data_IF_325457391672
#
_entry.id   IF_325457391672
#
_cell.length_a   1.000
_cell.length_b   1.000
_cell.length_c   1.000
_cell.angle_alpha   90.00
_cell.angle_beta   90.00
_cell.angle_gamma   90.00
#
_symmetry.space_group_name_H-M   'P 1'
#
loop_
_entity.id
_entity.type
_entity.pdbx_description
1 polymer ?
#
# COMPACT_ATOMS: atom_id res chain seq x y z
N UNK A 1 61.65 22.42 -14.39
CA UNK A 1 60.82 21.29 -14.70
C UNK A 1 59.61 22.05 -14.39
N UNK A 2 59.47 23.40 -13.87
CA UNK A 2 58.41 24.36 -14.18
C UNK A 2 57.53 24.74 -14.97
N UNK A 3 58.93 25.19 -16.73
CA UNK A 3 58.57 25.83 -17.54
C UNK A 3 57.83 24.56 -18.75
N UNK A 4 58.20 23.25 -18.31
CA UNK A 4 57.71 22.54 -19.00
C UNK A 4 56.03 22.21 -18.47
N UNK A 5 55.82 21.98 -17.22
CA UNK A 5 54.44 21.76 -16.81
C UNK A 5 53.85 22.94 -17.48
N UNK A 6 53.77 24.25 -17.60
CA UNK A 6 53.34 25.31 -18.64
C UNK A 6 52.80 25.20 -20.11
N UNK A 7 53.53 24.58 -20.86
CA UNK A 7 53.64 24.12 -21.80
C UNK A 7 52.72 22.95 -22.25
N UNK A 8 52.88 21.94 -20.88
CA UNK A 8 51.78 20.81 -20.94
C UNK A 8 50.48 21.23 -20.90
N UNK A 9 50.33 22.07 -20.13
CA UNK A 9 49.17 22.55 -19.67
C UNK A 9 48.58 23.82 -21.12
N UNK A 10 49.25 24.32 -21.46
CA UNK A 10 48.86 25.35 -22.89
C UNK A 10 48.65 24.16 -23.74
N UNK A 11 49.05 23.01 -24.08
CA UNK A 11 48.57 21.93 -24.73
C UNK A 11 47.41 21.38 -24.52
N UNK A 12 47.25 21.20 -22.92
CA UNK A 12 46.08 20.71 -22.94
C UNK A 12 44.80 21.39 -23.07
N UNK A 13 44.89 22.50 -22.58
CA UNK A 13 44.10 23.27 -22.63
C UNK A 13 43.52 24.26 -24.25
N UNK A 14 44.34 23.91 -25.38
CA UNK A 14 44.05 24.66 -26.83
C UNK A 14 43.54 22.70 -27.78
N UNK A 15 43.79 21.63 -27.11
CA UNK A 15 43.36 20.68 -27.35
C UNK A 15 41.57 20.18 -27.19
N UNK A 16 41.04 20.90 -26.26
CA UNK A 16 39.29 21.12 -26.22
C UNK A 16 38.60 22.04 -27.39
N UNK A 17 39.58 22.56 -27.69
CA UNK A 17 38.83 23.65 -28.79
C UNK A 17 39.10 23.24 -29.97
N UNK A 18 40.08 22.42 -30.56
CA UNK A 18 40.10 22.03 -31.46
C UNK A 18 38.72 20.91 -32.12
N UNK A 19 38.90 20.15 -31.05
CA UNK A 19 37.89 18.73 -31.18
C UNK A 19 36.81 19.63 -31.25
N UNK A 20 35.85 20.35 -30.16
CA UNK A 20 34.70 20.97 -30.53
C UNK A 20 34.10 21.25 -31.87
N UNK A 21 35.07 22.08 -32.46
CA UNK A 21 34.39 22.37 -34.01
C UNK A 21 34.09 21.38 -35.09
N UNK A 22 34.58 20.47 -35.16
CA UNK A 22 34.81 19.17 -35.70
C UNK A 22 33.53 18.66 -35.62
N UNK A 23 33.22 18.30 -34.28
CA UNK A 23 31.79 17.47 -33.98
C UNK A 23 30.70 18.68 -34.32
N UNK A 24 30.89 19.80 -34.54
CA UNK A 24 28.99 20.56 -34.80
C UNK A 24 28.99 20.62 -36.26
N UNK A 25 30.44 20.44 -36.96
CA UNK A 25 29.99 20.74 -38.57
C UNK A 25 29.86 19.23 -39.06
N UNK A 26 30.20 18.17 -38.28
CA UNK A 26 29.58 16.72 -38.68
C UNK A 26 28.12 16.67 -37.95
N UNK A 27 27.58 17.35 -36.95
CA UNK A 27 26.35 17.41 -36.16
C UNK A 27 25.22 17.98 -37.77
N UNK A 28 25.77 18.32 -38.07
CA UNK A 28 25.44 19.49 -39.18
C UNK A 28 24.46 18.77 -40.54
N UNK A 29 25.93 17.63 -40.66
CA UNK A 29 25.60 16.60 -42.16
C UNK A 29 24.97 15.62 -41.87
N UNK A 30 24.62 15.32 -39.90
CA UNK A 30 23.81 14.25 -39.76
C UNK A 30 21.91 15.05 -39.51
N UNK A 31 22.03 15.73 -39.53
CA UNK A 31 20.62 16.53 -40.05
C UNK A 31 19.77 15.84 -41.29
N UNK A 32 18.06 15.78 -41.05
CA UNK A 32 17.14 15.56 -41.73
C UNK A 32 17.21 16.44 -42.78
N UNK A 33 16.73 16.35 -44.18
CA UNK A 33 16.75 17.37 -44.69
C UNK A 33 15.58 18.11 -44.44
N UNK A 34 14.59 17.75 -43.98
CA UNK A 34 13.53 19.37 -43.48
C UNK A 34 13.82 19.85 -42.42
N UNK A 35 14.60 19.21 -41.41
CA UNK A 35 15.60 19.82 -40.38
C UNK A 35 16.37 20.81 -40.66
N UNK A 36 17.53 20.48 -41.84
CA UNK A 36 18.15 21.69 -42.35
C UNK A 36 17.72 22.63 -42.95
N UNK A 37 16.67 22.62 -43.73
CA UNK A 37 15.53 23.67 -44.35
C UNK A 37 15.43 24.62 -43.41
N UNK A 38 14.64 23.68 -42.14
CA UNK A 38 14.03 25.11 -41.04
C UNK A 38 15.29 25.32 -40.01
N UNK A 39 16.42 25.25 -40.12
CA UNK A 39 17.46 25.59 -39.33
C UNK A 39 18.01 27.03 -40.32
N UNK A 40 18.19 26.44 -41.93
CA UNK A 40 18.84 27.31 -42.43
C UNK A 40 18.01 28.80 -42.52
N UNK A 41 16.77 28.32 -42.78
CA UNK A 41 15.67 29.13 -42.74
C UNK A 41 15.27 30.48 -41.38
N UNK A 42 15.78 29.59 -40.38
CA UNK A 42 15.67 30.65 -38.99
C UNK A 42 16.79 31.18 -38.76
N UNK A 43 17.89 30.89 -39.27
CA UNK A 43 18.77 31.49 -39.18
C UNK A 43 18.90 32.69 -40.04
N UNK A 44 18.92 32.84 -41.29
CA UNK A 44 18.36 33.81 -42.47
C UNK A 44 17.83 34.87 -41.33
N UNK A 45 16.92 34.76 -40.77
CA UNK A 45 15.92 35.81 -40.08
C UNK A 45 16.55 36.07 -38.74
N UNK A 46 17.58 35.53 -38.23
CA UNK A 46 18.26 35.76 -36.99
C UNK A 46 19.45 36.55 -37.03
N UNK A 47 19.69 36.87 -35.57
CA UNK A 47 21.66 37.58 -35.55
C UNK A 47 22.68 36.49 -35.80
N UNK A 48 22.40 35.27 -35.82
CA UNK A 48 23.34 34.08 -35.94
C UNK A 48 23.63 33.60 -37.33
N UNK A 49 25.25 33.75 -37.32
CA UNK A 49 25.51 32.93 -38.33
C UNK A 49 25.42 31.47 -38.98
N UNK A 50 25.44 31.07 -39.88
CA UNK A 50 25.44 29.99 -40.18
C UNK A 50 26.72 28.91 -40.11
N UNK A 51 26.74 28.21 -38.79
CA UNK A 51 27.59 27.80 -38.45
C UNK A 51 28.20 27.94 -37.10
N UNK A 52 27.59 28.83 -36.13
CA UNK A 52 27.86 29.62 -35.32
C UNK A 52 27.00 28.95 -34.01
N UNK A 53 27.29 27.89 -33.74
CA UNK A 53 27.26 26.64 -32.66
C UNK A 53 26.49 27.57 -31.64
N UNK A 54 27.30 28.28 -30.89
CA UNK A 54 27.21 28.55 -30.10
C UNK A 54 26.17 30.04 -29.51
N UNK A 55 26.08 30.68 -30.78
CA UNK A 55 24.83 31.72 -30.87
C UNK A 55 23.46 30.58 -30.79
N UNK A 56 23.29 29.96 -31.41
CA UNK A 56 22.53 29.06 -32.34
C UNK A 56 21.91 28.00 -30.83
N UNK A 57 22.57 27.85 -30.16
CA UNK A 57 22.64 27.09 -28.52
C UNK A 57 21.93 28.31 -27.63
N UNK A 58 22.50 29.25 -27.31
CA UNK A 58 22.11 30.33 -26.38
C UNK A 58 21.20 31.15 -26.83
N UNK A 59 20.68 31.22 -28.43
CA UNK A 59 19.22 32.09 -28.24
C UNK A 59 18.31 31.28 -28.59
N UNK A 60 17.35 31.77 -27.62
CA UNK A 60 16.29 30.92 -26.80
C UNK A 60 14.79 31.14 -28.63
N UNK A 61 14.98 32.28 -28.40
CA UNK A 61 13.70 32.44 -29.80
C UNK A 61 13.96 31.77 -31.15
N UNK A 62 15.41 31.82 -31.62
CA UNK A 62 15.93 31.28 -32.36
C UNK A 62 15.27 29.57 -32.18
N UNK A 63 15.81 28.91 -31.15
CA UNK A 63 15.75 27.74 -30.60
C UNK A 63 13.91 27.50 -30.68
N UNK A 64 13.33 28.55 -30.52
CA UNK A 64 11.73 28.24 -30.35
C UNK A 64 11.03 28.20 -31.93
N UNK A 65 11.62 28.89 -32.78
CA UNK A 65 11.31 29.13 -34.22
C UNK A 65 11.69 27.71 -34.81
N UNK A 66 12.98 27.43 -34.71
CA UNK A 66 13.29 26.27 -35.56
C UNK A 66 12.21 24.54 -34.65
N UNK A 67 12.40 24.43 -33.79
CA UNK A 67 11.21 23.46 -32.81
C UNK A 67 10.03 23.53 -33.45
N UNK A 68 9.12 24.73 -33.41
CA UNK A 68 8.30 25.27 -34.39
C UNK A 68 8.02 24.67 -35.99
N UNK A 69 9.34 24.99 -36.44
CA UNK A 69 9.52 24.10 -37.74
C UNK A 69 9.49 23.13 -38.46
N UNK A 70 10.49 22.23 -37.47
CA UNK A 70 10.37 21.29 -37.37
C UNK A 70 9.03 20.28 -37.12
N UNK A 71 8.43 21.02 -35.85
CA UNK A 71 7.40 19.92 -35.66
C UNK A 71 6.50 20.19 -36.36
N UNK A 72 6.31 21.05 -37.57
CA UNK A 72 5.20 21.20 -38.61
C UNK A 72 5.92 20.43 -40.07
N UNK A 73 7.26 20.75 -40.05
CA UNK A 73 7.26 20.25 -41.76
C UNK A 73 8.88 18.97 -41.92
N UNK A 74 8.67 18.27 -40.54
CA UNK A 74 9.09 17.15 -40.44
C UNK A 74 8.92 16.04 -39.97
N UNK A 75 8.81 14.73 -40.53
CA UNK A 75 8.03 14.02 -39.13
C UNK A 75 8.50 14.26 -37.76
N UNK A 76 8.10 13.25 -37.04
CA UNK A 76 8.41 12.94 -35.63
C UNK A 76 9.46 12.24 -35.28
N UNK A 77 9.51 11.04 -35.67
CA UNK A 77 11.09 10.28 -35.72
C UNK A 77 12.32 11.13 -36.41
N UNK A 78 11.91 12.10 -37.17
CA UNK A 78 13.33 13.59 -38.14
C UNK A 78 13.35 13.99 -36.82
N UNK A 79 12.56 15.07 -36.24
CA UNK A 79 12.25 15.89 -35.37
C UNK A 79 12.65 15.43 -33.94
N UNK A 80 12.80 14.48 -33.65
CA UNK A 80 13.47 13.45 -32.61
C UNK A 80 14.89 13.85 -32.81
N UNK A 81 15.41 12.79 -33.73
CA UNK A 81 16.86 12.94 -34.47
C UNK A 81 17.19 14.33 -34.35
N UNK A 82 16.48 14.83 -35.13
CA UNK A 82 17.15 16.34 -34.84
C UNK A 82 16.98 17.39 -33.49
N UNK A 83 16.45 16.64 -32.53
CA UNK A 83 16.57 17.42 -31.59
C UNK A 83 17.62 16.62 -30.30
N UNK A 84 17.97 15.39 -30.60
CA UNK A 84 19.21 14.81 -30.26
C UNK A 84 20.41 15.28 -31.13
N UNK A 85 20.52 15.31 -31.84
CA UNK A 85 22.03 15.81 -32.75
C UNK A 85 22.08 17.25 -32.22
N UNK A 86 20.99 18.30 -32.19
CA UNK A 86 21.13 19.42 -31.60
C UNK A 86 21.50 19.77 -30.29
N UNK A 87 20.66 18.86 -29.74
CA UNK A 87 21.52 18.98 -28.02
C UNK A 87 22.48 18.16 -27.23
N UNK A 88 22.96 17.43 -28.12
CA UNK A 88 24.48 16.80 -28.42
C UNK A 88 25.41 18.32 -28.53
N UNK A 89 25.32 18.46 -29.90
CA UNK A 89 25.97 19.68 -30.28
C UNK A 89 26.25 20.68 -29.54
N UNK A 90 25.24 21.10 -28.88
CA UNK A 90 25.13 22.27 -28.02
C UNK A 90 25.58 21.58 -26.51
N UNK A 91 25.86 20.56 -26.64
CA UNK A 91 26.62 20.33 -25.31
C UNK A 91 25.55 19.83 -24.13
N UNK A 92 24.22 19.65 -24.37
CA UNK A 92 23.14 20.06 -23.16
C UNK A 92 23.20 18.52 -22.53
N UNK A 93 23.46 18.91 -20.88
CA UNK A 93 23.77 17.96 -20.14
C UNK A 93 22.37 16.57 -20.30
N UNK A 94 23.19 14.78 -20.62
CA UNK A 94 22.29 14.20 -20.84
C UNK A 94 21.19 13.52 -19.49
N UNK A 95 20.21 13.71 -18.86
CA UNK A 95 19.64 13.54 -17.84
C UNK A 95 19.59 12.29 -17.47
N UNK A 96 19.87 11.22 -16.52
CA UNK A 96 19.65 9.36 -16.54
C UNK A 96 20.03 9.78 -14.63
N UNK A 97 18.53 9.60 -14.21
CA UNK A 97 17.91 8.78 -12.93
C UNK A 97 17.66 7.20 -13.15
N UNK A 98 17.65 6.25 -13.80
CA UNK A 98 17.65 5.57 -14.24
C UNK A 98 17.75 4.56 -12.63
N UNK A 99 19.42 4.57 -12.60
CA UNK A 99 19.57 4.05 -11.37
C UNK A 99 19.21 3.99 -10.35
N UNK A 100 19.19 5.06 -9.77
CA UNK A 100 18.31 5.59 -8.75
C UNK A 100 17.02 4.70 -8.49
N UNK A 101 16.25 5.03 -9.63
CA UNK A 101 14.89 4.22 -9.85
C UNK A 101 14.81 2.86 -9.45
N UNK A 102 15.84 2.35 -9.82
CA UNK A 102 15.77 1.14 -10.28
C UNK A 102 16.29 0.12 -8.65
N UNK A 103 17.16 1.26 -8.30
CA UNK A 103 17.46 0.72 -6.55
C UNK A 103 16.24 0.82 -5.33
N UNK A 104 15.79 2.41 -6.28
CA UNK A 104 14.79 2.84 -5.26
C UNK A 104 13.53 1.63 -5.34
N UNK A 105 13.21 0.92 -6.44
CA UNK A 105 12.55 -0.07 -6.96
C UNK A 105 12.72 -1.72 -6.15
N UNK A 106 13.83 -1.95 -6.55
CA UNK A 106 14.36 -3.19 -5.73
C UNK A 106 14.39 -3.49 -4.51
N UNK A 107 14.76 -2.52 -3.57
CA UNK A 107 14.97 -1.99 -2.20
C UNK A 107 13.67 -2.19 -1.46
N UNK A 108 12.59 -1.63 -2.18
CA UNK A 108 11.36 -1.56 -1.56
C UNK A 108 10.29 -2.88 -2.16
N UNK A 109 10.92 -3.19 -2.68
CA UNK A 109 10.36 -4.57 -3.54
C UNK A 109 10.65 -5.65 -2.60
N UNK A 110 11.72 -6.08 -2.37
CA UNK A 110 12.77 -6.79 -1.36
C UNK A 110 11.94 -6.56 0.03
N UNK A 111 11.96 -5.47 0.67
CA UNK A 111 11.64 -5.07 1.92
C UNK A 111 9.83 -5.32 2.33
N UNK A 112 9.01 -5.19 1.07
CA UNK A 112 7.68 -5.42 1.18
C UNK A 112 7.34 -6.61 0.93
N UNK A 113 8.30 -7.32 0.50
CA UNK A 113 7.95 -9.18 0.27
C UNK A 113 8.63 -9.66 1.07
N UNK A 114 9.60 -8.89 2.00
CA UNK A 114 9.91 -9.75 3.22
C UNK A 114 8.35 -9.54 4.21
N UNK A 115 8.00 -8.73 4.24
CA UNK A 115 6.84 -8.53 5.29
C UNK A 115 6.02 -9.52 4.59
N UNK A 116 5.27 -9.69 3.51
CA UNK A 116 4.16 -10.70 3.06
C UNK A 116 4.86 -11.68 3.19
N UNK A 117 6.11 -12.08 3.32
CA UNK A 117 6.82 -13.74 4.47
C UNK A 117 6.24 -13.80 5.81
N UNK A 118 6.69 -12.63 5.98
CA UNK A 118 6.23 -12.60 7.94
C UNK A 118 5.44 -12.35 7.58
N UNK A 119 4.07 -11.86 7.51
CA UNK A 119 3.04 -12.67 7.88
C UNK A 119 2.12 -13.66 7.74
N UNK A 120 3.04 -14.23 6.13
CA UNK A 120 2.16 -15.98 6.17
C UNK A 120 2.88 -16.55 7.16
N UNK A 121 4.37 -16.64 7.50
CA UNK A 121 5.25 -17.32 8.60
C UNK A 121 4.78 -17.03 9.64
N UNK A 122 4.08 -16.07 10.27
CA UNK A 122 3.39 -15.86 10.99
C UNK A 122 2.00 -16.48 11.49
N UNK A 123 1.35 -16.52 10.59
CA UNK A 123 0.22 -17.44 10.85
C UNK A 123 0.45 -18.62 10.38
N UNK A 124 1.16 -18.98 9.60
CA UNK A 124 1.43 -20.88 9.70
C UNK A 124 2.43 -21.39 10.86
N UNK A 125 3.19 -20.75 11.38
CA UNK A 125 3.81 -21.13 12.38
C UNK A 125 2.80 -21.20 14.05
N UNK A 126 1.74 -20.43 14.09
CA UNK A 126 1.11 -19.70 15.16
C UNK A 126 -0.27 -20.66 15.03
N UNK A 127 -0.73 -21.11 13.42
CA UNK A 127 -1.69 -21.78 13.28
C UNK A 127 -3.05 -21.11 13.23
N UNK A 128 -2.61 -19.39 12.87
CA UNK A 128 -3.96 -18.90 12.64
C UNK A 128 -4.67 -19.08 11.78
N UNK A 129 -6.29 -18.77 11.68
CA UNK A 129 -7.13 -19.63 10.93
C UNK A 129 -6.78 -18.18 9.46
N UNK A 130 -6.36 -18.65 8.10
CA UNK A 130 -6.34 -17.68 7.12
C UNK A 130 -7.88 -17.10 7.17
N UNK A 131 -7.90 -15.66 6.60
CA UNK A 131 -8.97 -14.93 6.26
C UNK A 131 -8.84 -14.50 5.00
N UNK A 132 -9.95 -13.83 4.46
CA UNK A 132 -10.03 -13.19 3.49
C UNK A 132 -9.02 -12.10 3.23
N UNK A 133 -8.49 -11.24 3.83
CA UNK A 133 -7.58 -10.55 3.78
C UNK A 133 -6.12 -10.99 3.57
N UNK A 134 -5.99 -12.47 4.15
CA UNK A 134 -5.01 -12.98 3.49
C UNK A 134 -4.90 -13.68 1.85
N UNK A 135 -6.02 -14.19 1.47
CA UNK A 135 -6.60 -14.61 0.12
C UNK A 135 -5.76 -12.90 -0.25
N UNK A 136 -6.52 -11.77 -0.60
CA UNK A 136 -6.31 -10.52 -0.99
C UNK A 136 -4.63 -10.22 -0.97
N UNK A 137 -4.02 -10.40 0.24
CA UNK A 137 -2.57 -10.41 0.38
C UNK A 137 -1.90 -11.20 -1.02
N UNK A 138 -2.56 -12.09 -1.44
CA UNK A 138 -2.05 -12.81 -2.04
C UNK A 138 -1.91 -12.30 -3.44
N UNK A 139 -3.25 -11.80 -4.08
CA UNK A 139 -3.59 -11.21 -5.41
C UNK A 139 -2.47 -9.99 -4.93
N UNK A 140 -2.01 -9.17 -4.19
CA UNK A 140 -1.25 -8.14 -3.75
C UNK A 140 -0.21 -8.37 -4.74
N UNK A 141 0.58 -9.81 -3.94
CA UNK A 141 1.73 -10.26 -4.43
C UNK A 141 1.90 -10.66 -5.60
N UNK A 142 0.80 -11.35 -6.54
CA UNK A 142 1.06 -11.93 -7.59
C UNK A 142 0.87 -10.70 -8.58
N UNK A 143 0.25 -9.23 -8.27
CA UNK A 143 0.35 -8.15 -8.84
C UNK A 143 1.92 -7.30 -8.71
N UNK A 144 2.29 -7.38 -7.42
CA UNK A 144 3.32 -6.74 -7.22
C UNK A 144 4.65 -7.12 -7.66
N UNK A 145 4.74 -8.56 -7.44
CA UNK A 145 6.18 -9.54 -8.54
C UNK A 145 6.12 -8.55 -9.77
N UNK A 146 5.64 -9.15 -10.91
CA UNK A 146 5.52 -8.61 -11.95
C UNK A 146 5.79 -7.13 -12.46
N UNK A 147 5.05 -6.02 -11.32
CA UNK A 147 5.39 -4.58 -11.45
C UNK A 147 7.19 -4.55 -11.01
N UNK A 148 7.79 -4.99 -10.00
CA UNK A 148 9.16 -4.73 -9.77
C UNK A 148 9.85 -5.12 -10.99
N UNK A 149 9.71 -6.53 -11.25
CA UNK A 149 10.23 -7.27 -12.30
C UNK A 149 10.15 -6.03 -13.76
N UNK A 150 8.77 -5.58 -14.07
CA UNK A 150 8.35 -4.52 -15.76
C UNK A 150 9.43 -3.38 -15.59
N UNK A 151 9.02 -2.88 -14.45
CA UNK A 151 10.32 -1.28 -13.82
C UNK A 151 11.75 -1.53 -13.59
N UNK A 152 12.29 -2.51 -13.44
CA UNK A 152 13.44 -3.36 -13.61
C UNK A 152 13.84 -3.54 -15.11
N UNK A 153 13.01 -4.30 -15.67
CA UNK A 153 13.87 -5.19 -17.08
C UNK A 153 12.67 -4.44 -17.97
N UNK A 154 11.91 -3.19 -17.85
CA UNK A 154 10.47 -2.85 -19.06
C UNK A 154 11.51 -1.66 -19.25
N UNK A 155 10.88 -0.79 -18.30
CA UNK A 155 10.71 0.77 -17.65
C UNK A 155 11.91 1.00 -17.99
N UNK A 156 12.78 1.02 -16.79
CA UNK A 156 14.22 1.16 -17.05
C UNK A 156 15.49 1.25 -18.32
N UNK A 157 15.07 -0.35 -19.15
CA UNK A 157 15.89 -0.05 -20.35
C UNK A 157 15.05 1.08 -21.15
N UNK A 158 14.35 0.88 -21.84
CA UNK A 158 13.52 1.37 -22.55
C UNK A 158 13.13 3.01 -22.72
N UNK A 159 13.88 3.71 -21.16
CA UNK A 159 14.14 5.18 -21.16
C UNK A 159 13.36 5.81 -20.12
N UNK A 160 12.85 4.92 -19.49
CA UNK A 160 12.15 6.23 -18.05
C UNK A 160 13.53 6.42 -17.15
N UNK A 161 13.62 7.94 -17.10
CA UNK A 161 14.16 8.47 -16.22
C UNK A 161 15.73 9.27 -16.99
N UNK A 162 15.71 8.93 -18.64
CA UNK A 162 16.50 9.46 -19.55
C UNK A 162 15.32 10.50 -20.23
N UNK A 163 15.91 11.32 -20.93
CA UNK A 163 15.03 12.06 -22.20
C UNK A 163 14.45 11.65 -23.01
N UNK A 164 13.66 11.58 -23.69
CA UNK A 164 13.25 11.01 -24.48
C UNK A 164 13.45 11.08 -26.19
N UNK A 165 14.16 12.15 -26.49
CA UNK A 165 14.78 12.25 -27.70
C UNK A 165 16.36 11.24 -27.94
N UNK A 166 17.24 10.73 -26.92
CA UNK A 166 18.00 9.89 -26.48
C UNK A 166 17.79 8.36 -27.05
N UNK A 167 16.20 8.18 -27.01
CA UNK A 167 15.56 6.80 -27.29
C UNK A 167 15.32 6.89 -28.57
N UNK A 168 15.53 5.32 -28.90
CA UNK A 168 15.17 4.75 -30.34
C UNK A 168 13.88 4.72 -30.06
N UNK A 169 12.68 4.73 -31.46
CA UNK A 169 11.60 4.46 -31.46
C UNK A 169 10.83 3.36 -31.45
N UNK A 170 11.77 2.08 -31.08
CA UNK A 170 11.40 1.12 -30.55
C UNK A 170 11.40 1.13 -29.22
N UNK A 171 12.27 1.34 -28.87
CA UNK A 171 12.16 2.08 -27.32
C UNK A 171 11.11 2.84 -26.48
N UNK A 172 11.01 3.53 -27.61
CA UNK A 172 9.75 4.65 -27.09
C UNK A 172 8.67 3.90 -27.51
N UNK A 173 7.82 2.66 -28.42
CA UNK A 173 7.09 2.12 -28.56
C UNK A 173 6.80 1.12 -26.80
N UNK A 174 8.18 0.67 -26.67
CA UNK A 174 7.98 -0.32 -26.15
C UNK A 174 7.68 0.53 -24.39
N UNK A 175 8.46 1.19 -24.07
CA UNK A 175 8.46 2.33 -22.49
C UNK A 175 6.64 2.46 -22.72
N UNK A 176 5.87 2.80 -23.93
CA UNK A 176 4.37 2.93 -23.99
C UNK A 176 3.50 1.57 -23.45
N UNK A 177 3.85 0.82 -24.03
CA UNK A 177 4.03 -1.30 -23.84
C UNK A 177 3.83 -1.43 -22.52
N UNK A 178 5.28 -1.25 -22.02
CA UNK A 178 5.00 -1.19 -20.41
C UNK A 178 4.61 -0.58 -19.55
N UNK A 179 4.40 0.87 -19.71
CA UNK A 179 3.74 1.87 -19.08
C UNK A 179 2.68 1.93 -19.30
N UNK A 180 1.54 1.11 -20.14
CA UNK A 180 -0.23 0.88 -20.02
C UNK A 180 0.45 -0.73 -18.89
N UNK A 181 0.68 -1.73 -19.46
CA UNK A 181 0.73 -2.73 -18.40
C UNK A 181 0.98 -2.16 -17.03
N UNK A 182 1.53 -1.33 -16.62
CA UNK A 182 1.99 -0.82 -15.35
C UNK A 182 0.64 0.18 -14.92
N UNK A 183 0.55 0.57 -15.28
CA UNK A 183 -1.20 1.37 -15.60
C UNK A 183 -2.09 0.36 -14.54
N UNK A 184 -2.12 -0.82 -15.51
CA UNK A 184 -3.28 -1.83 -15.27
C UNK A 184 -3.03 -2.47 -13.76
N UNK A 185 -1.53 -3.16 -13.69
CA UNK A 185 -1.06 -3.39 -12.66
C UNK A 185 -1.35 -2.69 -11.16
N UNK A 186 -0.99 -1.29 -11.35
CA UNK A 186 -1.13 0.27 -9.93
C UNK A 186 -2.39 -0.27 -9.78
N UNK A 187 -3.70 -0.52 -10.98
CA UNK A 187 -4.89 -0.22 -10.21
C UNK A 187 -5.71 -1.30 -9.34
N UNK A 188 -5.11 -2.26 -9.97
CA UNK A 188 -5.38 -4.04 -9.68
C UNK A 188 -4.75 -3.65 -8.25
N UNK A 189 -3.07 -3.16 -8.28
CA UNK A 189 -2.78 -3.76 -6.81
C UNK A 189 -3.13 -2.36 -5.50
N UNK A 190 -3.62 -1.20 -5.56
CA UNK A 190 -4.31 -0.79 -5.18
C UNK A 190 -5.95 -1.13 -4.63
N UNK A 191 -6.40 -1.44 -5.63
CA UNK A 191 -8.07 -2.05 -5.08
C UNK A 191 -7.90 -3.65 -4.13
N UNK A 192 -6.44 -4.19 -4.46
CA UNK A 192 -6.42 -5.93 -3.64
C UNK A 192 -6.39 -5.44 -2.21
N UNK A 193 -5.08 -4.14 -2.17
CA UNK A 193 -4.73 -3.91 -1.05
C UNK A 193 -5.50 -3.43 0.06
N UNK A 194 -6.34 -2.54 -0.71
CA UNK A 194 -7.58 -1.42 0.62
C UNK A 194 -8.11 -2.88 0.64
N UNK A 195 -8.75 -3.48 -0.33
CA UNK A 195 -9.80 -4.66 -0.01
C UNK A 195 -9.52 -5.78 1.10
N UNK A 196 -7.77 -6.17 1.24
CA UNK A 196 -7.17 -6.88 1.90
C UNK A 196 -7.29 -6.16 3.77
N UNK A 197 -6.90 -4.67 4.01
CA UNK A 197 -6.55 -3.83 4.83
C UNK A 197 -8.12 -3.96 5.22
N UNK A 198 -9.20 -3.63 4.33
CA UNK A 198 -11.10 -3.29 4.61
C UNK A 198 -11.12 -4.95 5.75
N UNK A 199 -10.88 -6.28 5.27
CA UNK A 199 -11.39 -7.34 5.13
C UNK A 199 -10.70 -7.44 6.46
N UNK A 200 -9.42 -7.34 6.39
CA UNK A 200 -8.56 -7.28 8.14
C UNK A 200 -9.45 -6.29 9.15
N UNK A 201 -10.54 -5.30 9.25
CA UNK A 201 -10.85 -4.56 9.88
C UNK A 201 -12.38 -5.27 9.99
N UNK A 202 -13.00 -5.53 9.46
CA UNK A 202 -13.88 -6.72 8.94
C UNK A 202 -14.20 -8.10 10.25
N UNK A 203 -12.95 -8.27 10.39
CA UNK A 203 -12.32 -9.41 11.36
C UNK A 203 -11.84 -8.76 12.35
N UNK A 204 -11.52 -7.46 12.74
CA UNK A 204 -11.36 -7.12 13.77
C UNK A 204 -12.35 -6.75 14.51
N UNK A 205 -13.40 -5.50 14.09
CA UNK A 205 -14.66 -4.74 14.75
C UNK A 205 -16.12 -5.68 14.31
N UNK A 206 -16.49 -6.36 15.37
CA UNK A 206 -17.58 -7.34 15.78
C UNK A 206 -18.92 -6.01 15.74
N UNK A 207 -18.68 -4.76 15.78
CA UNK A 207 -19.86 -3.66 15.80
C UNK A 207 -20.76 -3.50 14.75
N UNK A 208 -22.16 -4.04 14.73
CA UNK A 208 -23.33 -3.97 13.56
C UNK A 208 -23.01 -2.85 13.02
N UNK A 209 -23.02 -1.81 13.73
CA UNK A 209 -22.70 -0.28 13.01
C UNK A 209 -21.57 -0.31 11.91
N UNK A 210 -20.22 -0.55 12.34
CA UNK A 210 -19.07 -0.64 12.05
C UNK A 210 -18.90 -1.37 10.53
N UNK A 211 -19.40 -2.23 10.68
CA UNK A 211 -19.56 -3.48 10.09
C UNK A 211 -20.08 -3.59 8.59
N UNK A 212 -21.83 -2.62 8.89
CA UNK A 212 -22.45 -2.19 8.07
C UNK A 212 -21.30 -1.12 6.52
N UNK A 213 -21.07 -0.32 7.45
CA UNK A 213 -20.02 0.65 7.10
C UNK A 213 -18.79 -0.09 6.34
N UNK A 214 -17.95 -1.38 6.65
CA UNK A 214 -16.98 -1.88 6.10
C UNK A 214 -17.30 -2.58 5.26
N UNK A 215 -18.97 -3.23 4.91
CA UNK A 215 -19.31 -3.75 4.10
C UNK A 215 -19.47 -2.84 2.67
N UNK A 216 -20.19 -1.69 2.84
CA UNK A 216 -20.32 -0.79 2.27
C UNK A 216 -18.77 -0.13 1.05
N UNK A 217 -17.78 -0.16 2.59
CA UNK A 217 -16.72 0.20 1.59
C UNK A 217 -16.02 -1.08 0.89
N UNK A 218 -16.05 -2.17 1.38
CA UNK A 218 -15.75 -3.02 0.45
C UNK A 218 -16.66 -2.92 -1.32
N UNK A 219 -17.65 -3.03 -1.29
CA UNK A 219 -18.45 -2.73 -2.35
C UNK A 219 -18.17 -1.31 -3.19
N UNK A 220 -18.35 -0.42 -2.63
CA UNK A 220 -17.53 0.64 -2.86
C UNK A 220 -15.97 0.56 -3.93
N UNK A 221 -15.39 0.36 -3.23
CA UNK A 221 -13.79 0.56 -3.39
C UNK A 221 -13.87 -0.97 -4.52
N UNK A 222 -14.31 -1.97 -4.46
CA UNK A 222 -14.16 -3.15 -5.69
C UNK A 222 -15.16 -2.64 -7.05
N UNK A 223 -15.76 -1.47 -6.78
CA UNK A 223 -16.56 -1.31 -8.13
C UNK A 223 -15.66 -0.16 -8.84
N UNK A 224 -15.62 0.86 -7.44
CA UNK A 224 -14.29 1.83 -8.01
C UNK A 224 -13.05 1.32 -8.39
N UNK A 225 -12.75 0.03 -7.91
CA UNK A 225 -11.03 -0.42 -8.85
C UNK A 225 -11.44 -1.26 -9.87
N UNK A 226 -12.73 -1.57 -10.12
CA UNK A 226 -13.50 -2.13 -11.72
C UNK A 226 -13.39 -1.44 -12.58
N UNK A 227 -13.96 0.01 -12.34
CA UNK A 227 -14.54 0.89 -13.21
C UNK A 227 -12.60 1.59 -13.68
N UNK A 228 -12.21 1.42 -13.04
CA UNK A 228 -10.43 2.57 -13.49
C UNK A 228 -9.99 1.63 -14.17
N UNK A 229 -9.75 0.14 -13.41
CA UNK A 229 -9.53 -1.32 -14.70
C UNK A 229 -9.90 -1.03 -16.03
N UNK A 230 -11.34 -1.15 -15.99
CA UNK A 230 -11.59 -1.30 -17.49
C UNK A 230 -11.31 0.00 -18.61
N UNK A 231 -11.75 1.27 -17.60
CA UNK A 231 -11.36 2.76 -18.29
C UNK A 231 -10.07 2.70 -18.65
N UNK A 232 -8.96 2.17 -17.97
CA UNK A 232 -7.57 2.17 -18.15
C UNK A 232 -7.13 1.35 -19.58
N UNK A 233 -7.78 0.03 -19.89
CA UNK A 233 -7.26 -0.98 -20.69
C UNK A 233 -8.39 -0.62 -21.97
N UNK A 234 -9.65 0.08 -21.71
CA UNK A 234 -10.24 0.76 -22.84
C UNK A 234 -10.37 1.89 -23.13
N UNK A 235 -8.77 2.77 -22.37
CA UNK A 235 -8.69 4.50 -23.01
C UNK A 235 -8.40 4.71 -24.07
N UNK A 236 -7.85 3.72 -25.21
CA UNK A 236 -7.72 4.10 -26.78
C UNK A 236 -8.59 3.40 -27.44
N UNK A 237 -8.79 3.73 -28.30
CA UNK A 237 -9.74 2.83 -29.76
C UNK A 237 -9.05 3.32 -30.77
N UNK A 238 -8.16 2.09 -31.24
CA UNK A 238 -7.60 1.11 -31.44
C UNK A 238 -6.84 1.28 -29.64
N UNK A 239 -6.86 -0.15 -28.46
CA UNK A 239 -5.80 -0.04 -27.91
C UNK A 239 -4.44 0.00 -27.92
N UNK A 240 -4.10 -0.34 -29.35
CA UNK A 240 -2.72 -0.46 -29.30
C UNK A 240 -2.30 1.33 -29.70
N UNK A 241 -3.32 2.14 -30.06
CA UNK A 241 -3.09 3.29 -30.35
C UNK A 241 -2.31 3.89 -29.02
N UNK A 242 -2.32 3.40 -27.90
CA UNK A 242 -1.93 3.68 -26.20
C UNK A 242 -0.03 3.93 -26.84
N UNK A 243 -0.04 3.15 -27.43
CA UNK A 243 1.89 3.10 -27.70
C UNK A 243 2.45 3.33 -29.11
N UNK A 244 1.47 2.90 -29.57
CA UNK A 244 1.65 3.86 -31.37
C UNK A 244 1.04 5.28 -31.15
N UNK A 245 0.34 6.29 -31.13
CA UNK A 245 -0.08 7.67 -30.73
C UNK A 245 1.31 8.84 -30.91
N UNK A 246 2.35 8.29 -30.34
CA UNK A 246 3.93 9.32 -30.67
C UNK A 246 4.09 9.45 -31.91
N UNK A 247 4.22 8.50 -32.76
CA UNK A 247 4.51 8.86 -34.20
C UNK A 247 3.68 9.30 -35.26
N UNK A 248 2.47 10.11 -34.49
CA UNK A 248 1.68 10.70 -35.39
C UNK A 248 0.90 10.36 -36.39
N UNK A 249 1.54 8.62 -37.10
CA UNK A 249 1.31 8.15 -38.24
C UNK A 249 0.31 7.23 -38.08
N UNK A 250 -0.29 7.02 -36.84
CA UNK A 250 -1.62 6.26 -37.03
C UNK A 250 -2.52 6.85 -36.42
N UNK A 251 -4.04 6.37 -36.56
CA UNK A 251 -5.17 7.38 -36.67
C UNK A 251 -5.82 6.62 -35.02
N UNK A 252 -6.29 7.60 -34.03
CA UNK A 252 -6.94 6.93 -33.16
C UNK A 252 -7.23 8.03 -31.99
N UNK A 253 -8.03 7.55 -30.87
CA UNK A 253 -8.53 8.42 -30.19
C UNK A 253 -8.54 7.67 -28.88
N UNK A 254 -7.85 8.66 -27.44
CA UNK A 254 -7.15 8.05 -26.09
C UNK A 254 -8.46 9.27 -25.46
N UNK A 255 -9.17 8.90 -24.30
CA UNK A 255 -9.39 9.28 -23.64
C UNK A 255 -8.50 10.49 -23.06
N UNK A 256 -8.83 11.93 -22.16
CA UNK A 256 -7.95 12.60 -21.16
C UNK A 256 -7.37 12.00 -20.56
N UNK A 257 -6.00 11.15 -20.64
CA UNK A 257 -5.36 10.73 -19.58
C UNK A 257 -5.25 11.82 -18.56
N UNK A 258 -5.02 12.78 -18.66
CA UNK A 258 -4.71 13.92 -17.42
C UNK A 258 -6.05 13.44 -16.44
N UNK A 259 -7.50 14.25 -17.21
CA UNK A 259 -8.54 13.78 -16.02
C UNK A 259 -9.07 12.54 -15.79
N UNK A 260 -8.71 11.21 -16.28
CA UNK A 260 -8.53 9.58 -15.78
C UNK A 260 -7.52 9.89 -14.62
N UNK A 261 -6.37 10.41 -14.71
CA UNK A 261 -5.27 10.12 -13.69
C UNK A 261 -5.46 11.16 -12.27
N UNK A 262 -5.88 12.04 -12.98
CA UNK A 262 -6.85 13.18 -11.71
C UNK A 262 -8.02 12.79 -10.88
N UNK A 263 -8.91 12.51 -11.54
CA UNK A 263 -9.97 11.84 -11.00
C UNK A 263 -9.85 10.52 -10.05
N UNK A 264 -9.25 9.62 -10.57
CA UNK A 264 -8.46 8.30 -9.60
C UNK A 264 -7.85 8.19 -9.07
N UNK A 265 -6.90 9.39 -8.86
CA UNK A 265 -5.93 9.84 -7.72
C UNK A 265 -7.15 10.88 -6.67
N UNK A 266 -7.39 11.78 -6.87
CA UNK A 266 -8.64 12.42 -5.87
C UNK A 266 -9.91 11.57 -5.43
N UNK A 267 -9.91 10.59 -5.69
CA UNK A 267 -10.83 9.18 -5.04
C UNK A 267 -9.99 8.59 -4.25
N UNK A 268 -8.74 8.15 -4.55
CA UNK A 268 -8.04 7.08 -3.72
C UNK A 268 -7.98 7.70 -2.89
N UNK A 269 -7.22 8.67 -2.59
CA UNK A 269 -6.94 9.59 -1.81
C UNK A 269 -7.87 9.76 -0.38
N UNK A 270 -9.60 10.11 -0.84
CA UNK A 270 -10.13 10.31 -0.19
C UNK A 270 -10.89 8.49 0.46
N UNK A 271 -10.60 7.43 -0.34
CA UNK A 271 -10.81 6.33 0.07
C UNK A 271 -9.58 6.08 1.36
N UNK A 272 -8.17 6.45 1.59
CA UNK A 272 -7.05 6.17 1.74
C UNK A 272 -7.64 6.55 3.20
N UNK A 273 -8.46 7.91 3.61
CA UNK A 273 -8.85 8.76 4.52
C UNK A 273 -9.31 8.02 5.59
N UNK A 274 -10.97 7.56 4.42
CA UNK A 274 -12.00 7.12 4.48
C UNK A 274 -11.49 5.64 5.56
N UNK A 275 -10.52 4.91 5.17
CA UNK A 275 -10.27 3.62 5.81
C UNK A 275 -9.41 3.62 6.73
N UNK A 276 -9.03 4.64 6.88
CA UNK A 276 -7.83 5.44 8.25
C UNK A 276 -9.15 5.76 9.40
N UNK A 277 -10.15 6.72 8.93
CA UNK A 277 -10.64 7.25 9.96
C UNK A 277 -11.72 5.60 10.85
N UNK A 278 -11.74 4.68 9.77
CA UNK A 278 -13.04 3.82 10.73
C UNK A 278 -12.48 3.03 11.84
N UNK A 279 -11.05 2.92 11.83
CA UNK A 279 -10.38 2.58 13.48
C UNK A 279 -10.48 3.27 14.22
N UNK A 280 -10.14 4.98 13.56
CA UNK A 280 -9.69 5.88 15.23
C UNK A 280 -10.97 6.19 15.72
N UNK A 281 -12.20 6.06 15.08
CA UNK A 281 -13.79 5.84 15.22
C UNK A 281 -13.65 5.22 16.84
N UNK A 282 -13.48 4.14 16.40
CA UNK A 282 -13.47 2.82 16.94
C UNK A 282 -12.76 3.23 18.19
N UNK A 283 -11.24 3.30 18.22
CA UNK A 283 -10.35 3.17 19.31
C UNK A 283 -10.77 4.80 20.04
N UNK A 284 -11.39 5.83 19.96
CA UNK A 284 -12.05 6.66 20.85
C UNK A 284 -12.83 5.78 21.76
N UNK A 285 -13.41 5.22 21.09
CA UNK A 285 -14.77 4.68 22.38
C UNK A 285 -14.18 3.56 22.85
N UNK A 286 -13.39 2.92 23.10
CA UNK A 286 -12.63 1.83 24.01
C UNK A 286 -11.46 2.31 24.60
N UNK A 287 -11.84 1.75 25.77
CA UNK A 287 -10.73 1.98 27.15
C UNK A 287 -9.74 1.22 27.08
N UNK A 288 -8.49 1.13 25.89
CA UNK A 288 -7.80 -0.22 26.33
C UNK A 288 -6.26 0.66 27.11
N UNK A 289 -5.65 0.02 27.53
CA UNK A 289 -4.36 -0.48 27.90
C UNK A 289 -3.27 0.47 27.18
N UNK A 290 -2.43 1.29 27.64
CA UNK A 290 -1.53 2.52 27.63
C UNK A 290 -0.78 1.41 26.14
N UNK A 291 0.04 0.18 26.57
CA UNK A 291 0.90 -0.78 25.77
C UNK A 291 -0.23 -1.46 24.20
N UNK A 292 -1.58 -1.55 24.42
CA UNK A 292 -2.18 -1.87 23.34
C UNK A 292 -2.43 -0.28 22.32
N UNK A 293 -2.72 0.44 22.79
CA UNK A 293 -2.54 1.77 22.51
C UNK A 293 -1.66 2.34 21.31
N UNK A 294 -0.21 1.94 21.91
CA UNK A 294 1.05 2.33 20.98
C UNK A 294 1.07 1.12 20.07
N UNK A 295 0.51 0.17 19.87
CA UNK A 295 0.82 -1.01 18.81
C UNK A 295 -0.53 -0.62 18.37
N UNK A 296 -1.84 0.18 18.34
CA UNK A 296 -2.33 0.66 17.51
C UNK A 296 -2.27 1.85 16.46
N UNK A 297 -1.23 2.34 17.54
CA UNK A 297 -0.74 3.88 17.30
C UNK A 297 0.46 3.99 15.76
N UNK A 298 1.26 2.74 16.00
CA UNK A 298 1.87 2.34 15.07
C UNK A 298 1.16 1.93 13.77
N UNK A 299 0.31 1.45 13.54
CA UNK A 299 -0.61 1.25 11.86
C UNK A 299 -1.19 2.26 11.99
N UNK A 300 -1.75 3.01 12.38
CA UNK A 300 -2.28 4.91 12.19
C UNK A 300 -1.15 5.51 11.64
N UNK A 301 0.26 5.78 12.36
CA UNK A 301 1.08 6.43 12.16
C UNK A 301 1.27 6.06 10.60
N UNK A 302 1.75 4.51 9.95
CA UNK A 302 1.70 4.49 8.74
C UNK A 302 1.28 4.57 7.45
N UNK A 303 -0.57 4.38 8.14
CA UNK A 303 -2.22 4.73 7.34
C UNK A 303 -1.35 6.36 6.98
N UNK A 304 -1.24 7.09 7.79
CA UNK A 304 -0.87 8.60 7.97
C UNK A 304 0.13 8.56 6.69
N UNK A 305 1.26 8.03 6.96
CA UNK A 305 2.47 7.76 6.13
C UNK A 305 1.75 7.71 4.61
N UNK A 306 1.18 6.73 4.48
CA UNK A 306 0.57 6.28 3.17
C UNK A 306 -0.22 7.20 2.30
N UNK A 307 -1.09 8.21 2.89
CA UNK A 307 -2.28 8.84 2.71
C UNK A 307 -1.07 10.07 1.91
N UNK A 308 -0.31 10.48 2.65
CA UNK A 308 0.74 11.53 2.28
C UNK A 308 1.93 11.57 1.17
N UNK A 309 1.79 9.93 1.03
CA UNK A 309 2.58 9.21 -0.30
C UNK A 309 1.29 9.35 -1.26
N UNK A 310 0.43 9.28 -1.54
CA UNK A 310 -0.52 9.21 -2.21
C UNK A 310 -0.81 11.08 -3.02
N UNK A 311 -0.67 11.92 -1.97
CA UNK A 311 -0.69 13.06 -2.62
C UNK A 311 0.38 13.60 -2.70
N UNK A 312 1.81 12.98 -2.71
CA UNK A 312 3.03 13.69 -3.41
C UNK A 312 2.82 12.75 -4.73
N UNK A 313 2.59 11.73 -4.87
CA UNK A 313 1.62 11.06 -6.55
C UNK A 313 0.72 12.00 -7.13
N UNK A 314 -0.25 12.59 -6.55
CA UNK A 314 -0.88 13.56 -7.26
C UNK A 314 -0.24 14.75 -7.80
N UNK A 315 0.65 14.94 -6.52
CA UNK A 315 1.37 16.72 -6.73
C UNK A 315 2.12 16.21 -8.56
N UNK A 316 2.84 14.78 -8.09
CA UNK A 316 3.93 14.99 -8.95
C UNK A 316 2.96 14.26 -10.52
N UNK A 317 1.85 14.05 -10.60
CA UNK A 317 1.59 13.58 -11.94
C UNK A 317 0.58 14.88 -12.42
N UNK A 318 0.48 15.94 -11.64
CA UNK A 318 -0.27 17.27 -11.85
C UNK A 318 1.22 17.88 -12.74
N UNK A 319 2.37 17.83 -11.91
CA UNK A 319 3.46 18.55 -12.72
C UNK A 319 3.69 17.92 -13.97
N UNK A 320 3.43 16.47 -13.98
CA UNK A 320 3.76 15.88 -15.35
C UNK A 320 2.66 16.31 -16.52
N UNK A 321 1.55 16.53 -15.66
CA UNK A 321 0.31 16.75 -17.14
C UNK A 321 0.21 17.90 -17.31
N UNK A 322 0.91 19.22 -16.55
CA UNK A 322 0.73 20.38 -16.80
C UNK A 322 1.69 21.00 -17.63
N UNK A 323 2.63 20.28 -18.09
CA UNK A 323 3.68 20.55 -19.87
C UNK A 323 4.92 21.35 -18.74
N UNK A 324 5.22 21.39 -17.34
CA UNK A 324 5.89 22.40 -17.25
C UNK A 324 7.44 21.95 -17.39
N UNK A 325 7.37 20.94 -18.03
CA UNK A 325 8.75 20.69 -18.27
C UNK A 325 8.91 20.68 -20.23
N UNK A 326 10.12 20.66 -20.56
CA UNK A 326 10.38 20.80 -21.88
C UNK A 326 10.02 19.25 -22.66
N UNK A 327 8.44 19.06 -23.48
CA UNK A 327 7.87 18.32 -23.94
C UNK A 327 8.70 16.34 -23.86
N UNK A 328 8.68 15.98 -22.93
CA UNK A 328 10.12 14.98 -22.74
C UNK A 328 9.03 13.70 -21.60
N UNK A 329 7.98 13.23 -22.37
CA UNK A 329 7.13 12.50 -20.95
C UNK A 329 8.36 11.16 -19.90
N UNK A 330 9.25 10.79 -21.22
CA UNK A 330 10.05 9.70 -20.29
C UNK A 330 10.45 10.31 -18.93
N UNK A 331 10.81 11.34 -19.11
CA UNK A 331 11.49 12.18 -18.01
C UNK A 331 10.66 12.82 -16.72
N UNK A 332 9.47 13.37 -17.53
CA UNK A 332 8.34 13.34 -16.61
C UNK A 332 7.71 12.26 -15.61
N UNK A 333 7.09 11.46 -16.03
CA UNK A 333 7.00 10.56 -15.47
C UNK A 333 7.95 9.48 -14.67
N UNK A 334 9.27 9.90 -14.38
CA UNK A 334 9.97 9.35 -13.14
C UNK A 334 9.28 9.51 -11.91
N UNK A 335 8.85 10.77 -11.97
CA UNK A 335 8.15 11.62 -9.97
C UNK A 335 7.08 10.80 -10.22
N UNK A 336 5.98 10.24 -10.93
CA UNK A 336 4.52 9.79 -11.34
C UNK A 336 5.31 8.01 -10.62
N UNK A 337 6.04 7.75 -11.71
CA UNK A 337 6.43 6.02 -11.47
C UNK A 337 6.97 5.70 -10.25
N UNK A 338 8.12 6.59 -9.78
CA UNK A 338 8.34 6.74 -8.29
C UNK A 338 7.99 6.74 -6.88
N UNK A 339 6.71 7.62 -7.42
CA UNK A 339 5.92 7.63 -5.78
C UNK A 339 5.10 6.56 -5.81
N UNK A 340 4.61 6.00 -6.70
CA UNK A 340 3.59 5.07 -7.25
C UNK A 340 4.15 3.60 -6.85
N UNK A 341 5.43 3.22 -7.00
CA UNK A 341 6.47 2.33 -6.62
C UNK A 341 6.45 2.38 -5.04
N UNK A 342 6.71 3.64 -4.01
CA UNK A 342 6.78 3.98 -2.51
C UNK A 342 5.49 3.86 -2.16
N UNK A 343 4.48 4.30 -2.68
CA UNK A 343 3.31 3.95 -1.95
C UNK A 343 2.50 2.62 -1.92
N UNK A 344 2.98 2.10 -3.40
CA UNK A 344 2.50 0.48 -3.41
C UNK A 344 3.09 -0.08 -1.70
N UNK A 345 4.45 -0.17 -2.45
CA UNK A 345 5.02 -1.03 -1.52
C UNK A 345 5.08 -0.99 -0.04
N UNK A 346 4.97 0.68 0.64
CA UNK A 346 4.60 1.18 1.94
C UNK A 346 3.03 0.74 2.15
N UNK A 347 2.34 0.48 1.24
CA UNK A 347 0.77 0.21 1.58
C UNK A 347 1.04 -1.41 1.80
N UNK A 348 1.62 -2.44 1.40
CA UNK A 348 1.92 -3.68 1.76
C UNK A 348 2.47 -3.81 2.76
N UNK A 349 3.51 -3.24 3.20
CA UNK A 349 4.29 -2.82 4.50
C UNK A 349 3.15 -2.67 5.58
N UNK A 350 2.38 -1.84 5.59
CA UNK A 350 1.00 -1.18 6.32
C UNK A 350 -0.06 -2.49 7.02
N UNK A 351 -0.44 -3.08 5.30
CA UNK A 351 -1.35 -4.61 5.44
C UNK A 351 -0.74 -5.47 6.19
N UNK A 352 0.75 -5.76 6.52
CA UNK A 352 1.22 -6.80 6.88
C UNK A 352 1.96 -6.38 8.61
N UNK A 353 1.44 -5.00 8.79
CA UNK A 353 1.82 -4.61 10.24
C UNK A 353 1.02 -5.16 11.87
N UNK A 354 -0.51 -5.75 11.00
CA UNK A 354 -0.98 -6.09 12.23
C UNK A 354 -0.19 -7.87 12.58
N UNK A 355 0.06 -8.48 11.75
CA UNK A 355 0.86 -9.99 12.14
C UNK A 355 1.98 -9.96 12.50
N UNK A 356 3.07 -8.38 12.04
CA UNK A 356 3.92 -8.37 12.59
C UNK A 356 4.32 -7.66 14.08
N UNK A 357 2.85 -7.07 14.20
CA UNK A 357 2.45 -6.59 16.18
C UNK A 357 2.51 -8.27 16.70
N UNK A 358 1.31 -8.74 16.46
CA UNK A 358 1.27 -10.59 16.81
C UNK A 358 2.78 -11.17 16.88
N UNK A 359 3.67 -11.30 16.10
CA UNK A 359 5.00 -11.94 15.94
C UNK A 359 5.84 -11.12 17.21
N UNK A 360 5.84 -9.73 17.50
CA UNK A 360 6.32 -8.83 18.40
C UNK A 360 6.05 -9.31 19.72
N UNK A 361 4.91 -10.00 19.79
CA UNK A 361 4.18 -10.12 21.43
C UNK A 361 4.76 -11.16 21.82
N UNK A 362 4.71 -11.79 20.75
CA UNK A 362 5.31 -13.43 20.92
C UNK A 362 6.72 -13.63 21.35
N UNK A 363 8.02 -13.09 20.59
CA UNK A 363 8.94 -13.11 20.18
C UNK A 363 9.74 -12.44 21.43
N UNK A 364 9.38 -11.21 21.98
CA UNK A 364 9.36 -10.00 23.05
C UNK A 364 8.80 -10.00 23.80
N UNK A 365 8.23 -11.20 24.75
CA UNK A 365 7.78 -10.97 25.93
C UNK A 365 7.54 -10.41 27.19
N UNK A 366 9.41 -10.27 27.28
CA UNK A 366 9.84 -9.27 28.15
C UNK A 366 9.85 -7.93 28.24
N UNK A 367 9.95 -7.13 26.67
CA UNK A 367 10.03 -6.11 25.93
C UNK A 367 8.75 -5.51 26.54
N UNK A 368 7.19 -6.49 25.83
CA UNK A 368 5.84 -5.62 25.53
C UNK A 368 5.15 -6.40 26.54
N UNK A 369 5.46 -7.11 27.61
CA UNK A 369 4.42 -7.59 28.44
C UNK A 369 5.23 -8.70 29.64
N UNK A 370 5.73 -8.02 30.61
CA UNK A 370 4.99 -9.36 32.31
C UNK A 370 4.10 -8.70 32.72
N UNK A 371 2.37 -8.99 32.14
CA UNK A 371 2.11 -9.28 33.03
C UNK A 371 1.47 -10.40 33.53
N UNK A 372 2.24 -11.26 34.05
CA UNK A 372 2.43 -12.17 34.58
C UNK A 372 1.42 -11.95 35.89
N UNK A 373 -0.04 -11.94 36.15
CA UNK A 373 -0.35 -11.86 37.38
C UNK A 373 -0.33 -13.11 37.97
N UNK A 374 -0.19 -12.82 39.35
CA UNK A 374 0.70 -13.59 40.05
C UNK A 374 0.20 -14.98 40.47
N UNK A 375 1.26 -15.79 39.95
CA UNK A 375 1.02 -17.29 40.90
C UNK A 375 2.88 -17.07 41.41
N UNK A 376 2.25 -16.10 42.95
CA UNK A 376 3.43 -16.32 43.81
C UNK A 376 3.66 -17.70 44.45
N UNK A 377 4.83 -18.38 44.18
CA UNK A 377 5.10 -19.31 44.70
C UNK A 377 4.99 -19.08 46.14
N UNK A 378 4.43 -18.78 47.10
CA UNK A 378 4.61 -19.34 48.63
C UNK A 378 4.96 -20.50 48.63
N UNK A 379 5.88 -21.56 49.01
CA UNK A 379 5.63 -21.77 51.03
C UNK A 379 7.06 -22.11 50.39
N UNK A 380 8.00 -22.09 50.76
CA UNK A 380 9.33 -22.76 51.42
C UNK A 380 9.19 -22.51 53.15
N UNK A 381 8.19 -23.37 53.93
CA UNK A 381 8.66 -22.89 55.09
C UNK A 381 8.23 -24.27 55.80
N UNK A 382 9.19 -24.96 56.47
CA UNK A 382 9.27 -25.42 57.84
C UNK A 382 8.39 -27.08 57.93
N UNK A 383 9.53 -28.21 57.98
CA UNK A 383 9.10 -29.40 58.31
C UNK A 383 8.97 -29.48 59.65
N UNK A 384 7.74 -29.18 60.57
CA UNK A 384 8.08 -29.55 61.83
C UNK A 384 6.03 -30.44 61.96
N UNK A 385 7.07 -32.14 62.22
CA UNK A 385 6.56 -32.95 62.98
C UNK A 385 5.82 -32.58 63.96
N UNK A 386 4.47 -33.13 64.45
CA UNK A 386 3.79 -32.78 66.01
C UNK A 386 4.09 -34.48 66.02
N UNK A 387 4.56 -34.20 67.27
CA UNK A 387 4.06 -35.40 68.81
C UNK A 387 3.36 -34.70 69.46
N UNK A 388 1.98 -35.75 69.67
CA UNK A 388 1.66 -35.65 70.78
C UNK A 388 1.94 -34.61 72.45
N UNK A 389 1.01 -34.46 72.82
CA UNK A 389 0.96 -33.85 74.21
C UNK A 389 0.05 -32.65 75.05
N UNK A 390 -1.16 -33.18 75.21
CA UNK A 390 -1.31 -32.48 76.31
C UNK A 390 -1.62 -31.09 77.07
N UNK A 391 -2.77 -30.94 77.57
CA UNK A 391 -3.51 -30.24 78.77
C UNK A 391 -3.30 -28.92 78.73
N UNK A 392 -4.55 -28.15 79.15
CA UNK A 392 -5.09 -27.34 79.73
C UNK A 392 -4.55 -25.86 79.70
N UNK A 393 -5.75 -24.74 79.61
CA UNK A 393 -6.08 -23.71 80.53
C UNK A 393 -6.46 -22.87 79.49
N UNK A 394 -7.45 -21.96 80.39
CA UNK A 394 -7.77 -20.67 80.63
C UNK A 394 -8.18 -19.79 79.53
N UNK A 395 -9.58 -19.22 79.82
CA UNK A 395 -10.48 -17.72 79.75
C UNK A 395 -9.99 -16.91 78.78
N UNK A 396 -11.07 -16.80 78.10
CA UNK A 396 -10.81 -15.05 77.86
C UNK A 396 -12.37 -14.69 76.97
N UNK A 397 -13.22 -14.03 77.54
CA UNK A 397 -14.36 -13.44 76.83
C UNK A 397 -14.08 -12.49 75.45
N UNK A 398 -14.99 -12.17 74.62
CA UNK A 398 -15.69 -11.07 73.70
C UNK A 398 -16.78 -11.22 73.78
N UNK A 399 -18.03 -11.17 73.32
CA UNK A 399 -18.86 -10.23 72.88
C UNK A 399 -19.66 -10.54 71.52
N UNK A 400 -20.59 -10.74 71.72
CA UNK A 400 -21.49 -10.60 70.02
C UNK A 400 -22.24 -9.22 70.45
N UNK A 401 -22.57 -8.84 69.31
CA UNK A 401 -24.24 -9.02 69.26
C UNK A 401 -24.69 -8.95 67.87
N UNK A 402 -26.01 -9.33 67.44
CA UNK A 402 -27.15 -10.24 68.18
C UNK A 402 -27.86 -9.60 67.14
N UNK A 403 -28.92 -10.95 67.01
CA UNK A 403 -30.21 -10.89 66.01
C UNK A 403 -30.02 -11.30 64.36
N UNK A 404 -31.21 -12.38 63.97
CA UNK A 404 -31.93 -12.77 64.57
C UNK A 404 -32.83 -14.25 63.59
N UNK A 405 -32.67 -15.18 64.39
CA UNK A 405 -33.59 -16.93 64.08
C UNK A 405 -34.25 -16.90 63.03
N UNK A 406 -34.03 -17.99 62.45
CA UNK A 406 -34.87 -19.26 61.71
C UNK A 406 -34.71 -20.36 61.21
N UNK A 407 -35.01 -21.73 62.27
CA UNK A 407 -34.54 -22.68 62.22
C UNK A 407 -35.65 -23.19 60.97
N UNK A 408 -34.82 -24.54 60.33
CA UNK A 408 -35.68 -25.72 59.95
C UNK A 408 -33.82 -26.86 59.96
N UNK A 409 -34.04 -27.94 60.69
CA UNK A 409 -33.11 -29.31 60.72
C UNK A 409 -33.72 -30.15 60.30
N UNK A 410 -32.35 -30.68 59.44
CA UNK A 410 -32.19 -31.99 59.36
C UNK A 410 -31.54 -32.43 58.23
N UNK A 411 -30.40 -33.16 58.25
CA UNK A 411 -29.26 -33.95 57.81
C UNK A 411 -29.37 -35.21 56.74
N UNK A 412 -28.63 -35.66 55.46
CA UNK A 412 -27.43 -35.45 55.87
C UNK A 412 -26.28 -35.39 54.70
N UNK A 413 -25.55 -34.50 54.81
CA UNK A 413 -24.62 -34.28 53.63
C UNK A 413 -23.85 -35.39 53.37
N UNK A 414 -23.44 -35.93 51.72
CA UNK A 414 -22.41 -37.22 52.23
C UNK A 414 -21.12 -35.91 51.46
N UNK A 415 -20.53 -36.98 52.26
CA UNK A 415 -19.19 -36.29 52.63
C UNK A 415 -18.34 -36.25 50.78
N UNK A 416 -17.88 -35.49 50.42
CA UNK A 416 -17.16 -34.74 49.39
C UNK A 416 -15.53 -34.70 50.09
N UNK A 417 -14.72 -35.43 49.44
CA UNK A 417 -13.12 -35.36 49.66
C UNK A 417 -12.87 -33.68 49.48
N UNK A 418 -11.48 -33.39 50.26
CA UNK A 418 -10.96 -31.92 50.44
C UNK A 418 -10.19 -32.28 48.91
N UNK A 419 -9.67 -33.00 48.07
CA UNK A 419 -8.85 -33.25 46.98
C UNK A 419 -9.77 -33.43 46.01
N UNK A 420 -10.15 -32.36 45.05
CA UNK A 420 -11.09 -32.49 43.77
C UNK A 420 -10.73 -30.76 43.18
N UNK A 421 -11.01 -30.74 41.86
CA UNK A 421 -10.36 -29.27 41.42
C UNK A 421 -12.25 -29.37 40.91
N UNK A 422 -12.79 -28.51 41.54
CA UNK A 422 -13.71 -28.29 40.87
C UNK A 422 -13.96 -26.77 39.98
N UNK A 423 -14.58 -26.66 38.57
CA UNK A 423 -14.40 -26.19 37.77
C UNK A 423 -16.00 -25.69 37.44
N UNK A 424 -16.08 -24.37 38.50
CA UNK A 424 -17.31 -23.66 37.80
C UNK A 424 -17.84 -23.11 36.05
N UNK A 425 -18.11 -23.92 36.28
CA UNK A 425 -18.75 -22.50 34.83
C UNK A 425 -19.74 -22.09 34.33
N UNK A 426 -19.63 -20.67 34.13
CA UNK A 426 -20.82 -19.90 33.74
C UNK A 426 -21.27 -20.07 32.38
N UNK A 427 -22.44 -20.10 31.78
CA UNK A 427 -23.00 -19.53 30.84
C UNK A 427 -23.98 -18.35 30.65
N UNK A 428 -23.47 -17.62 29.82
CA UNK A 428 -24.88 -16.71 29.29
C UNK A 428 -26.11 -17.33 28.52
N UNK A 429 -26.78 -16.93 29.03
CA UNK A 429 -27.65 -17.63 28.19
C UNK A 429 -28.95 -16.40 27.49
N UNK A 430 -28.59 -16.29 26.55
CA UNK A 430 -29.70 -15.22 25.64
C UNK A 430 -30.74 -15.56 25.63
N UNK A 431 -32.42 -15.46 25.95
CA UNK A 431 -33.36 -15.88 25.73
C UNK A 431 -34.27 -15.34 24.51
N UNK A 432 -34.47 -15.99 23.68
CA UNK A 432 -34.89 -15.12 22.37
C UNK A 432 -36.06 -15.27 22.90
N UNK A 433 -37.29 -13.99 22.62
CA UNK A 433 -38.55 -13.82 22.38
C UNK A 433 -39.47 -14.82 22.20
N UNK A 434 -39.35 -15.88 21.85
CA UNK A 434 -40.30 -17.14 20.95
C UNK A 434 -39.90 -18.27 21.91
N UNK A 435 -38.71 -18.60 22.50
CA UNK A 435 -38.67 -19.66 23.59
C UNK A 435 -39.67 -20.37 24.66
N UNK A 436 -40.77 -19.86 24.51
CA UNK A 436 -41.86 -20.04 25.96
C UNK A 436 -42.70 -20.85 25.07
N UNK A 437 -43.03 -20.91 24.08
CA UNK A 437 -43.70 -21.53 23.28
C UNK A 437 -43.91 -22.97 23.08
N UNK A 438 -42.56 -23.79 23.23
CA UNK A 438 -42.39 -24.84 23.16
C UNK A 438 -42.11 -26.15 24.06
N UNK A 439 -42.48 -25.76 25.78
CA UNK A 439 -42.49 -26.70 26.18
C UNK A 439 -43.77 -26.60 27.48
N UNK A 440 -44.65 -26.77 26.74
CA UNK A 440 -45.75 -27.81 27.60
C UNK A 440 -46.78 -28.23 26.52
N UNK A 441 -46.89 -29.44 26.23
CA UNK A 441 -47.85 -30.42 25.42
C UNK A 441 -48.55 -30.99 26.82
N UNK A 442 -49.15 -30.74 27.37
CA UNK A 442 -50.39 -31.16 28.18
C UNK A 442 -51.13 -32.38 27.42
N UNK A 443 -50.83 -33.32 27.03
CA UNK A 443 -52.09 -34.34 26.51
C UNK A 443 -52.04 -35.78 27.35
N UNK A 444 -51.55 -35.71 28.30
CA UNK A 444 -51.84 -37.25 29.57
C UNK A 444 -52.03 -36.97 30.34
N UNK A 445 -53.21 -35.94 30.80
CA UNK A 445 -53.69 -36.06 32.12
C UNK A 445 -54.79 -35.77 32.16
N UNK A 446 -55.44 -35.79 30.98
CA UNK A 446 -56.77 -35.22 30.58
C UNK A 446 -57.51 -36.80 30.32
N UNK A 447 -57.29 -37.91 30.15
CA UNK A 447 -57.52 -38.98 29.81
C UNK A 447 -58.11 -39.83 31.37
N UNK A 448 -57.26 -39.01 32.51
CA UNK A 448 -56.87 -40.13 33.87
C UNK A 448 -58.26 -39.70 34.87
N UNK A 449 -58.52 -38.10 34.04
CA UNK A 449 -59.89 -37.72 34.97
C UNK A 449 -61.11 -37.86 34.56
N UNK A 450 -60.87 -38.35 33.27
CA UNK A 450 -62.42 -39.25 32.81
C UNK A 450 -62.69 -40.87 33.08
N UNK A 451 -61.74 -41.45 33.76
CA UNK A 451 -61.71 -42.72 33.98
C UNK A 451 -62.47 -42.94 35.75
N UNK A 452 -62.15 -42.46 35.82
CA UNK A 452 -62.25 -41.90 37.67
C UNK A 452 -63.72 -41.60 37.94
N UNK A 453 -64.10 -40.84 36.82
CA UNK A 453 -65.58 -39.92 37.54
C UNK A 453 -66.43 -41.16 36.96
N UNK A 454 -66.46 -42.43 35.69
CA UNK A 454 -67.29 -43.05 35.54
C UNK A 454 -67.57 -44.70 36.66
N UNK A 455 -66.96 -44.81 37.62
CA UNK A 455 -66.66 -45.51 37.99
C UNK A 455 -67.76 -45.51 39.94
N UNK A 456 -68.25 -44.11 40.18
CA UNK A 456 -68.71 -44.01 41.21
C UNK A 456 -70.15 -42.94 41.14
N UNK A 457 -70.76 -43.30 39.85
CA UNK A 457 -72.04 -43.23 39.87
C UNK A 457 -73.04 -43.64 39.08
N UNK A 458 -73.24 -45.53 39.71
CA UNK A 458 -74.65 -45.89 39.37
C UNK A 458 -75.41 -45.96 40.79
N UNK A 459 -77.03 -45.70 41.34
CA UNK A 459 -77.60 -45.85 42.33
C UNK A 459 -77.77 -47.88 41.91
#
# INVERSE_FOLDING_TARGET
MMLFRSLLACLVATLPLALAQDDAMSALATLPKCAAKCMVTAIETSTCELGDVKCSCTNAPLQAEIEKCVLTSCTVQEAMSTKNTTLTACGAPVRNHRGQFVSTNTVMGILSGLFIVQRFSTKIFLKLPLGLDDLFMVFVACTAVPSITINAYGLAPNGIGRDIWTLTPQQITNFGRYFYIMAILYFCLQTFLKLSMIFFFLRIFPTKGVRKSLWSTVIFTAIFGLVYIFITIFQCRPISYFWTKWDHEHEGTCLDVNAVVWSSASINIALDIWILTIPLSQLKKMNLDWRKKIGVGMMFSVGIFVTIMSILRLSATVQAGTGKGSNNPTWEYIAVTRWSTIEGNVGIICACMPSLRILLVQIFPKILGTSRRGYQTYDKYGSNRPTNGGTNASRSRSRAPLGTTSHVDKTPASRIDPIGITCDRTYEVEYGQTDETHLVAMKDIEMDWRSERSQNSQP
#
